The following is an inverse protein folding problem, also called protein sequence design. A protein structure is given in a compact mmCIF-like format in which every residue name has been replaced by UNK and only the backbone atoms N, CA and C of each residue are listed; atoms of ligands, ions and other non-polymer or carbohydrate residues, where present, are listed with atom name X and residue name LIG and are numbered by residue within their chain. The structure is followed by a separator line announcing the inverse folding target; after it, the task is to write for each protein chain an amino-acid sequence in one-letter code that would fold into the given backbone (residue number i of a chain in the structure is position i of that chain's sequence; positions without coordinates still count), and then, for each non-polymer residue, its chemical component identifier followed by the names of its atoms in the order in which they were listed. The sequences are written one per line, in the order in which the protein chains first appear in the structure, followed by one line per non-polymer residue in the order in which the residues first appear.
data_IF_531732699663
#
_entry.id   IF_531732699663
#
_cell.length_a   1.000
_cell.length_b   1.000
_cell.length_c   1.000
_cell.angle_alpha   90.00
_cell.angle_beta   90.00
_cell.angle_gamma   90.00
#
_symmetry.space_group_name_H-M   'P 1'
#
loop_
_entity.id
_entity.type
_entity.pdbx_description
1 polymer ?
#
# COMPACT_ATOMS: atom_id res chain seq x y z
N UNK A 1 33.35 18.48 -29.44
CA UNK A 1 31.92 17.52 -28.95
C UNK A 1 31.63 17.69 -27.93
N UNK A 2 30.90 18.42 -27.45
CA UNK A 2 30.08 18.36 -26.05
C UNK A 2 29.86 16.81 -25.80
N UNK A 3 30.34 16.42 -24.63
CA UNK A 3 29.41 15.27 -23.89
C UNK A 3 27.80 15.18 -23.77
N UNK A 4 26.99 15.10 -24.30
CA UNK A 4 25.65 14.76 -24.04
C UNK A 4 25.51 14.18 -22.67
N UNK A 5 25.25 15.37 -21.95
CA UNK A 5 24.49 14.36 -20.31
C UNK A 5 23.37 13.67 -20.40
N UNK A 6 23.70 12.15 -20.77
CA UNK A 6 22.10 11.56 -20.84
C UNK A 6 22.17 12.26 -18.98
N UNK A 7 20.45 12.30 -19.25
CA UNK A 7 19.62 12.42 -18.15
C UNK A 7 19.49 11.25 -17.46
N UNK A 8 19.97 10.91 -16.52
CA UNK A 8 20.12 9.26 -15.89
C UNK A 8 18.66 9.51 -15.05
N UNK A 9 17.89 9.04 -15.83
CA UNK A 9 16.26 8.99 -15.02
C UNK A 9 16.57 7.94 -14.19
N UNK A 10 16.06 7.91 -12.64
CA UNK A 10 16.39 6.87 -12.00
C UNK A 10 15.19 5.70 -11.98
N UNK A 11 15.37 4.20 -12.43
CA UNK A 11 14.58 3.08 -12.53
C UNK A 11 13.36 3.23 -11.28
N UNK A 12 12.47 2.58 -11.42
CA UNK A 12 11.49 2.47 -11.14
C UNK A 12 11.69 1.88 -9.35
N UNK A 13 12.61 0.79 -9.51
CA UNK A 13 13.00 0.40 -8.13
C UNK A 13 13.95 1.08 -7.13
N UNK A 14 14.46 1.92 -7.69
CA UNK A 14 15.27 3.30 -7.29
C UNK A 14 14.54 3.83 -6.85
N UNK A 15 13.75 4.42 -7.17
CA UNK A 15 12.35 5.53 -6.79
C UNK A 15 11.96 4.95 -5.34
N UNK A 16 11.58 3.29 -5.78
CA UNK A 16 10.52 2.57 -4.66
C UNK A 16 11.24 2.50 -3.21
N UNK A 17 12.64 2.07 -3.82
CA UNK A 17 13.93 1.96 -2.59
C UNK A 17 14.03 3.46 -1.66
N UNK A 18 14.18 4.38 -2.55
CA UNK A 18 14.11 5.84 -2.05
C UNK A 18 12.71 6.35 -1.06
N UNK A 19 11.53 5.74 -1.47
CA UNK A 19 10.31 5.84 -0.87
C UNK A 19 10.63 5.05 0.51
N UNK A 20 10.82 3.76 0.20
CA UNK A 20 10.94 3.11 1.50
C UNK A 20 11.49 3.48 2.76
N UNK A 21 13.03 3.99 2.23
CA UNK A 21 14.25 4.50 2.70
C UNK A 21 13.37 5.53 3.86
N UNK A 22 13.25 6.82 3.37
CA UNK A 22 12.68 7.85 3.69
C UNK A 22 11.89 8.02 4.43
N UNK A 23 10.39 6.84 3.75
CA UNK A 23 9.14 6.59 5.11
C UNK A 23 10.11 6.25 6.76
N UNK A 24 10.94 5.15 6.69
CA UNK A 24 11.17 4.21 7.42
C UNK A 24 12.31 5.19 8.43
N UNK A 25 13.01 6.44 7.53
CA UNK A 25 13.44 7.23 8.66
C UNK A 25 12.62 8.30 9.04
N UNK A 26 11.50 9.01 8.42
CA UNK A 26 10.71 9.65 8.82
C UNK A 26 10.12 8.93 10.26
N UNK A 27 9.61 7.90 10.02
CA UNK A 27 8.83 6.68 11.49
C UNK A 27 10.17 7.01 12.50
N UNK A 28 11.11 7.08 12.17
CA UNK A 28 12.46 7.04 13.30
C UNK A 28 12.07 8.83 14.40
N UNK A 29 11.39 9.59 13.48
CA UNK A 29 11.69 10.79 13.81
C UNK A 29 10.52 11.20 14.68
N UNK A 30 9.41 10.09 14.70
CA UNK A 30 8.45 10.36 15.73
C UNK A 30 7.26 10.03 15.41
N UNK A 31 6.08 9.40 16.18
CA UNK A 31 4.76 9.32 16.07
C UNK A 31 4.33 10.19 14.89
N UNK A 32 3.09 10.18 13.80
CA UNK A 32 3.04 10.90 12.55
C UNK A 32 3.43 11.25 11.84
N UNK A 33 5.20 11.05 11.49
CA UNK A 33 6.26 11.75 10.41
C UNK A 33 6.04 10.63 9.62
N UNK A 34 5.44 9.28 9.57
CA UNK A 34 5.62 8.69 8.53
C UNK A 34 4.62 9.40 7.69
N UNK A 35 3.61 9.17 8.44
CA UNK A 35 2.09 9.89 8.00
C UNK A 35 2.19 10.96 7.04
N UNK A 36 2.62 11.97 7.48
CA UNK A 36 3.23 13.42 6.80
C UNK A 36 4.59 13.19 5.94
N UNK A 37 5.08 12.19 5.78
CA UNK A 37 6.14 12.15 4.68
C UNK A 37 5.63 11.96 3.53
N UNK A 38 4.62 10.38 3.58
CA UNK A 38 4.17 10.24 2.71
C UNK A 38 2.76 10.84 1.53
N UNK A 39 1.67 11.65 2.63
CA UNK A 39 0.99 12.66 2.58
C UNK A 39 2.02 13.32 1.37
N UNK A 40 2.80 14.06 2.28
CA UNK A 40 3.89 15.01 1.22
C UNK A 40 4.28 14.62 -0.03
N UNK A 41 5.01 13.14 0.06
CA UNK A 41 5.33 12.63 -1.20
C UNK A 41 4.05 12.36 -2.42
N UNK A 42 2.93 12.17 -1.83
CA UNK A 42 1.53 11.97 -2.69
C UNK A 42 1.15 13.15 -3.74
N UNK A 43 1.07 14.09 -2.42
CA UNK A 43 0.77 16.01 -3.06
C UNK A 43 1.68 16.18 -3.76
N UNK A 44 2.96 16.15 -3.57
CA UNK A 44 4.06 17.20 -3.90
C UNK A 44 4.63 16.25 -5.29
N UNK A 45 4.45 15.01 -5.28
CA UNK A 45 5.72 14.44 -6.53
C UNK A 45 4.30 13.71 -7.63
N UNK A 46 4.10 14.79 -8.43
CA UNK A 46 2.99 14.84 -9.36
C UNK A 46 3.39 13.61 -10.87
N UNK A 47 4.73 13.46 -11.04
CA UNK A 47 5.21 12.22 -11.79
C UNK A 47 5.39 10.91 -11.16
N UNK A 48 5.12 10.46 -9.70
CA UNK A 48 5.71 9.36 -9.40
C UNK A 48 5.10 8.08 -10.19
N UNK A 49 5.86 6.83 -10.43
CA UNK A 49 5.36 5.60 -11.18
C UNK A 49 4.30 5.28 -10.41
N UNK A 50 3.23 4.88 -11.42
CA UNK A 50 2.09 3.80 -10.81
C UNK A 50 3.03 2.73 -9.95
N UNK A 51 3.16 2.13 -9.75
CA UNK A 51 3.90 0.99 -8.95
C UNK A 51 4.67 1.83 -7.53
N UNK A 52 5.35 2.74 -7.79
CA UNK A 52 5.81 3.31 -6.58
C UNK A 52 4.41 4.26 -6.00
N UNK A 53 3.55 4.29 -6.77
CA UNK A 53 2.33 4.87 -6.07
C UNK A 53 1.43 3.78 -5.28
N UNK A 54 1.55 2.92 -6.01
CA UNK A 54 0.55 2.02 -5.43
C UNK A 54 1.39 0.92 -3.58
N UNK A 55 2.67 1.07 -4.04
CA UNK A 55 3.30 1.05 -2.66
C UNK A 55 3.58 2.15 -1.58
N UNK A 56 3.43 3.60 -2.27
CA UNK A 56 2.92 4.09 -1.00
C UNK A 56 1.75 4.64 -0.56
N UNK A 57 0.80 4.01 -1.21
CA UNK A 57 -0.52 3.80 -0.87
C UNK A 57 -1.06 2.78 0.13
N UNK A 58 -0.34 1.60 0.00
CA UNK A 58 0.20 0.68 1.12
C UNK A 58 0.79 0.73 1.95
N UNK A 59 1.56 1.99 2.10
CA UNK A 59 2.42 2.82 3.69
C UNK A 59 0.96 3.42 4.39
N UNK A 60 0.78 4.20 3.29
CA UNK A 60 -0.19 5.11 4.08
C UNK A 60 -1.37 4.41 4.47
N UNK A 61 -1.95 3.43 4.52
CA UNK A 61 -3.08 2.32 4.63
C UNK A 61 -2.32 1.93 5.84
N UNK A 62 -1.15 1.75 6.29
CA UNK A 62 -0.59 1.11 7.53
C UNK A 62 -0.20 2.17 8.66
N UNK A 63 0.56 3.72 8.22
CA UNK A 63 0.34 4.58 8.99
C UNK A 63 -1.12 5.20 9.44
N UNK A 64 -2.45 5.80 8.35
CA UNK A 64 -3.83 5.94 9.02
C UNK A 64 -4.79 4.89 9.71
N UNK A 65 -4.24 3.41 9.90
CA UNK A 65 -4.49 2.48 10.67
C UNK A 65 -4.19 2.78 12.08
N UNK A 66 -2.91 3.33 12.20
CA UNK A 66 -1.81 3.65 13.38
C UNK A 66 -2.67 4.44 14.42
N UNK A 67 -3.23 5.67 13.21
CA UNK A 67 -3.67 6.74 13.88
C UNK A 67 -5.67 6.53 13.87
N UNK A 68 -5.52 5.56 13.61
CA UNK A 68 -7.50 5.09 13.98
C UNK A 68 -7.81 6.08 12.87
N UNK A 69 -7.64 6.91 11.67
CA UNK A 69 -8.61 7.08 10.53
C UNK A 69 -9.02 6.03 9.32
N UNK A 70 -9.53 5.50 9.83
CA UNK A 70 -10.52 4.50 9.36
C UNK A 70 -10.98 4.70 7.69
N UNK A 71 -11.68 5.79 7.59
CA UNK A 71 -11.91 6.27 6.26
C UNK A 71 -10.59 6.63 5.52
N UNK A 72 -9.87 7.24 6.30
CA UNK A 72 -8.75 7.52 5.42
C UNK A 72 -7.87 5.85 5.19
N UNK A 73 -8.01 5.20 6.14
CA UNK A 73 -7.36 3.83 5.34
C UNK A 73 -8.03 3.22 4.50
N UNK A 74 -9.23 2.91 4.81
CA UNK A 74 -10.37 2.14 3.58
C UNK A 74 -10.22 2.79 2.14
N UNK A 75 -9.72 4.48 1.36
CA UNK A 75 -9.53 5.20 1.09
C UNK A 75 -8.08 4.82 0.54
N UNK A 76 -6.93 4.66 1.41
CA UNK A 76 -5.74 4.12 0.89
C UNK A 76 -5.51 2.88 0.38
N UNK A 77 -6.60 2.29 0.52
CA UNK A 77 -6.28 0.37 0.46
C UNK A 77 -6.90 0.42 -0.68
N UNK A 78 -7.98 0.71 -1.02
CA UNK A 78 -8.39 0.83 -2.45
C UNK A 78 -7.65 1.91 -3.48
N UNK A 79 -6.93 3.15 -3.23
CA UNK A 79 -6.17 3.61 -4.04
C UNK A 79 -4.49 2.39 -4.10
N UNK A 80 -4.11 1.79 -3.60
CA UNK A 80 -3.11 0.72 -3.59
C UNK A 80 -3.96 -0.27 -4.73
N UNK A 81 -5.00 -0.98 -4.32
CA UNK A 81 -5.79 -1.91 -5.19
C UNK A 81 -6.07 -1.35 -6.60
N UNK A 82 -6.33 -0.36 -7.08
CA UNK A 82 -6.14 0.38 -7.98
C UNK A 82 -4.67 0.18 -9.39
N UNK A 83 -3.52 -0.02 -8.29
CA UNK A 83 -2.54 0.45 -8.44
C UNK A 83 -1.36 -1.22 -8.76
N UNK A 84 -2.29 -2.11 -8.19
CA UNK A 84 -1.81 -3.74 -8.18
C UNK A 84 -1.14 -4.01 -9.68
N UNK A 85 -1.96 -4.06 -10.90
CA UNK A 85 -1.47 -4.24 -12.10
C UNK A 85 -0.14 -3.16 -11.90
N UNK A 86 0.48 -2.33 -12.23
CA UNK A 86 1.46 -1.45 -12.31
C UNK A 86 2.59 -1.95 -11.50
N UNK A 87 2.19 -2.43 -10.24
CA UNK A 87 3.24 -3.33 -9.14
C UNK A 87 3.72 -4.54 -9.56
N UNK A 88 2.33 -5.14 -10.51
CA UNK A 88 3.20 -6.56 -11.15
C UNK A 88 3.64 -6.19 -12.43
N UNK A 89 3.50 -5.23 -13.17
CA UNK A 89 4.45 -5.09 -14.23
C UNK A 89 5.86 -4.99 -13.76
N UNK A 90 5.84 -3.58 -13.25
CA UNK A 90 7.17 -2.97 -12.84
C UNK A 90 8.33 -3.81 -11.62
N UNK A 91 7.64 -4.69 -10.65
CA UNK A 91 8.85 -5.32 -9.81
C UNK A 91 8.66 -6.79 -10.55
N UNK A 92 7.72 -7.47 -11.38
CA UNK A 92 8.46 -8.54 -11.79
C UNK A 92 8.12 -9.86 -10.86
N UNK A 93 9.01 -10.39 -10.57
CA UNK A 93 9.09 -11.66 -9.24
C UNK A 93 9.51 -10.58 -7.98
N UNK A 94 9.92 -9.35 -7.87
CA UNK A 94 9.25 -9.08 -6.44
C UNK A 94 7.98 -8.23 -6.00
N UNK A 95 6.99 -8.58 -7.02
CA UNK A 95 5.63 -8.27 -6.77
C UNK A 95 4.95 -8.89 -5.54
N UNK A 96 5.49 -10.55 -5.56
CA UNK A 96 4.84 -11.68 -4.90
C UNK A 96 5.01 -11.00 -3.25
N UNK A 97 6.77 -10.81 -2.96
CA UNK A 97 7.12 -10.56 -1.92
C UNK A 97 6.90 -9.15 -1.52
N UNK A 98 6.60 -8.47 -2.02
CA UNK A 98 5.64 -6.68 -1.96
C UNK A 98 4.67 -7.22 -0.88
N UNK A 99 4.02 -7.93 -1.93
CA UNK A 99 2.09 -8.47 -1.43
C UNK A 99 2.58 -9.15 -0.07
N UNK A 100 3.13 -10.07 0.25
CA UNK A 100 3.32 -10.80 1.43
C UNK A 100 3.82 -10.04 2.79
N UNK A 101 4.48 -8.99 2.03
CA UNK A 101 5.23 -7.89 3.06
C UNK A 101 4.36 -6.83 3.48
N UNK A 102 3.49 -6.56 2.55
CA UNK A 102 2.29 -5.46 2.81
C UNK A 102 0.97 -5.45 3.75
N UNK A 103 0.74 -4.84 4.82
CA UNK A 103 -0.43 -5.42 5.85
C UNK A 103 -1.64 -4.21 5.35
N UNK A 104 -1.45 -3.90 4.11
CA UNK A 104 -2.41 -2.92 3.95
C UNK A 104 -3.90 -3.75 3.29
N UNK A 105 -4.07 -4.75 3.26
CA UNK A 105 -5.30 -5.46 2.98
C UNK A 105 -5.89 -5.59 4.50
N UNK A 106 -5.16 -6.05 5.62
CA UNK A 106 -5.61 -6.75 6.44
C UNK A 106 -5.80 -5.32 7.63
N UNK A 107 -5.45 -4.35 7.04
CA UNK A 107 -5.55 -2.82 7.20
C UNK A 107 -6.80 -2.38 6.99
N UNK A 108 -6.87 -2.74 5.84
CA UNK A 108 -8.39 -2.67 4.98
C UNK A 108 -9.63 -2.70 5.66
N UNK A 109 -9.14 -4.75 5.79
CA UNK A 109 -10.07 -5.17 6.45
C UNK A 109 -10.45 -4.86 7.66
N UNK A 110 -9.89 -4.20 8.50
CA UNK A 110 -9.75 -4.22 10.08
C UNK A 110 -10.65 -2.66 9.70
N UNK A 111 -10.54 -1.24 8.86
CA UNK A 111 -10.64 -0.68 8.55
C UNK A 111 -12.52 -0.39 8.24
N UNK A 112 -12.64 -1.38 7.17
CA UNK A 112 -14.07 -1.67 7.22
C UNK A 112 -14.99 -2.26 8.04
N UNK A 113 -14.50 -3.47 8.78
CA UNK A 113 -14.77 -3.78 10.00
C UNK A 113 -15.22 -2.57 11.35
N UNK A 114 -14.61 -1.53 11.66
CA UNK A 114 -14.20 -0.35 12.42
C UNK A 114 -16.13 0.29 11.63
N UNK A 115 -15.92 0.62 10.42
CA UNK A 115 -16.96 1.13 9.51
C UNK A 115 -17.79 0.94 9.63
N UNK A 116 -18.40 -0.78 10.35
CA UNK A 116 -19.27 -1.46 10.00
C UNK A 116 -19.44 -2.08 8.81
N UNK A 117 -18.81 -1.91 7.68
CA UNK A 117 -18.87 -2.08 6.30
C UNK A 117 -18.07 -3.50 6.23
N UNK A 118 -19.19 -4.79 6.67
CA UNK A 118 -18.57 -5.78 6.38
C UNK A 118 -18.72 -6.36 4.93
N UNK A 119 -19.61 -6.11 4.23
CA UNK A 119 -19.69 -6.69 2.85
C UNK A 119 -18.10 -6.27 2.33
N UNK A 120 -17.85 -4.83 2.35
CA UNK A 120 -16.33 -5.12 1.91
C UNK A 120 -15.30 -5.16 2.85
N UNK A 121 -15.26 -5.47 3.63
CA UNK A 121 -14.40 -6.00 4.62
C UNK A 121 -14.31 -7.56 3.64
N UNK A 122 -15.53 -8.92 3.47
CA UNK A 122 -15.74 -9.48 2.63
C UNK A 122 -14.85 -9.70 1.26
N UNK A 123 -15.16 -8.96 0.77
CA UNK A 123 -14.69 -8.26 -0.57
C UNK A 123 -13.38 -8.09 -0.80
N UNK A 124 -12.62 -7.66 0.24
CA UNK A 124 -11.21 -7.75 0.49
C UNK A 124 -10.53 -8.87 0.99
N UNK A 125 -11.43 -9.88 1.62
CA UNK A 125 -10.95 -11.09 1.93
C UNK A 125 -10.61 -11.77 0.44
N UNK A 126 -11.74 -11.64 -0.10
CA UNK A 126 -12.44 -12.56 -1.24
C UNK A 126 -11.22 -12.37 -2.34
N UNK A 127 -10.44 -10.73 -2.41
CA UNK A 127 -9.56 -10.44 -3.44
C UNK A 127 -8.18 -11.07 -3.02
N UNK A 128 -7.94 -10.85 -1.46
CA UNK A 128 -6.57 -11.70 -0.95
C UNK A 128 -6.28 -12.97 -1.13
N UNK A 129 -7.67 -13.98 -1.19
CA UNK A 129 -7.73 -14.94 -1.58
C UNK A 129 -7.39 -15.11 -3.25
N UNK A 130 -7.27 -14.47 -3.74
CA UNK A 130 -7.72 -14.56 -5.59
C UNK A 130 -6.27 -14.05 -6.11
N UNK A 131 -5.74 -13.51 -4.87
CA UNK A 131 -3.99 -13.36 -5.04
C UNK A 131 -2.88 -14.05 -4.05
N UNK A 132 -3.59 -14.93 -4.14
CA UNK A 132 -2.91 -16.46 -3.06
C UNK A 132 -2.15 -16.07 -2.05
N UNK A 133 -3.19 -15.27 -1.06
CA UNK A 133 -1.84 -14.42 0.06
C UNK A 133 -2.23 -15.64 1.03
N UNK A 134 -2.44 -16.74 1.32
CA UNK A 134 -2.54 -17.56 2.09
C UNK A 134 -3.64 -17.98 2.64
N UNK A 135 -4.01 -19.52 3.32
CA UNK A 135 -5.04 -19.90 3.81
C UNK A 135 -5.66 -18.84 5.02
N UNK A 136 -4.98 -18.20 5.79
CA UNK A 136 -5.50 -17.49 6.69
C UNK A 136 -6.57 -16.55 6.45
N UNK A 137 -6.73 -16.07 5.33
CA UNK A 137 -7.86 -14.93 4.28
C UNK A 137 -8.95 -16.18 4.37
N UNK A 138 -8.90 -16.99 4.10
CA UNK A 138 -10.01 -18.49 4.19
C UNK A 138 -10.91 -18.50 5.70
N UNK A 139 -9.87 -18.39 6.24
CA UNK A 139 -10.36 -18.44 7.76
C UNK A 139 -11.07 -16.76 8.27
N UNK A 140 -10.15 -15.95 7.86
CA UNK A 140 -10.83 -14.70 8.27
C UNK A 140 -11.70 -14.09 7.78
N UNK A 141 -12.05 -14.66 6.21
CA UNK A 141 -13.38 -14.33 5.58
C UNK A 141 -14.42 -15.14 6.42
N UNK A 142 -14.10 -16.69 6.62
CA UNK A 142 -15.38 -17.05 7.34
C UNK A 142 -15.84 -16.84 8.54
N UNK A 143 -15.05 -16.09 9.36
CA UNK A 143 -14.69 -15.24 10.75
C UNK A 143 -16.50 -14.46 10.83
N UNK A 144 -15.71 -13.33 9.65
CA UNK A 144 -16.40 -12.07 8.94
C UNK A 144 -18.06 -12.24 8.43
N UNK A 145 -18.01 -13.56 8.13
CA UNK A 145 -19.38 -14.13 7.52
C UNK A 145 -20.05 -14.46 8.41
N UNK A 146 -19.60 -14.71 9.70
CA UNK A 146 -20.64 -15.07 10.82
C UNK A 146 -20.90 -14.05 11.67
N UNK A 147 -20.13 -13.06 11.41
CA UNK A 147 -20.28 -11.73 12.31
C UNK A 147 -21.21 -10.81 11.60
N UNK A 148 -22.17 -11.22 10.60
CA UNK A 148 -22.88 -10.18 9.81
C UNK A 148 -24.23 -10.32 10.69
#
# INVERSE_FOLDING_TARGET
MAKRIERVTKSVREILDDLLAGHQEARLRGAGQGLKYLERTLSEQGSLPNAVKGAAFSLLAEERALAQDWEGTAEAVQAFLRHLPSLEEDLGHGYRRFLEGSTALERGVQALTELADFHGALELCDRAIALDLGAHWEAKRDSLAWAR
#
